data_IF_934571326545
#
_entry.id   IF_934571326545
#
_cell.length_a   1.000
_cell.length_b   1.000
_cell.length_c   1.000
_cell.angle_alpha   90.00
_cell.angle_beta   90.00
_cell.angle_gamma   90.00
#
_symmetry.space_group_name_H-M   'P 1'
#
loop_
_entity.id
_entity.type
_entity.pdbx_description
1 polymer ?
#
# COMPACT_ATOMS: atom_id res chain seq x y z
N UNK A 1 -10.07 9.68 12.22
CA UNK A 1 -8.56 8.67 11.27
C UNK A 1 -8.34 9.61 10.09
N UNK A 2 -6.94 9.88 10.10
CA UNK A 2 -6.45 11.37 9.06
C UNK A 2 -5.17 9.89 8.15
N UNK A 3 -5.08 10.14 7.15
CA UNK A 3 -4.40 9.59 6.63
C UNK A 3 -2.84 10.39 6.21
N UNK A 4 -1.87 9.65 6.23
CA UNK A 4 -0.13 10.34 6.24
C UNK A 4 -0.23 9.90 4.85
N UNK A 5 -0.14 8.91 4.75
CA UNK A 5 0.76 8.07 3.39
C UNK A 5 0.11 6.64 3.21
N UNK A 6 -0.07 6.04 2.52
CA UNK A 6 -0.40 4.75 1.64
C UNK A 6 1.28 4.35 1.16
N UNK A 7 1.33 2.93 1.00
CA UNK A 7 2.83 2.88 0.62
C UNK A 7 2.43 1.31 0.25
N UNK A 8 3.17 0.64 -0.83
CA UNK A 8 3.14 -0.35 -1.02
C UNK A 8 4.77 -0.81 -1.89
N UNK A 9 4.97 -2.27 -1.67
CA UNK A 9 6.26 -2.98 -1.93
C UNK A 9 5.69 -3.91 -3.10
N UNK A 10 6.52 -4.02 -3.91
CA UNK A 10 6.57 -4.35 -5.20
C UNK A 10 7.98 -5.46 -5.74
N UNK A 11 7.88 -5.87 -6.33
CA UNK A 11 8.75 -6.31 -6.77
C UNK A 11 8.51 -6.64 -8.75
N UNK A 12 9.41 -6.17 -9.49
CA UNK A 12 9.13 -6.07 -11.15
C UNK A 12 10.67 -7.41 -11.50
N UNK A 13 10.21 -8.54 -12.34
CA UNK A 13 10.57 -9.40 -13.00
C UNK A 13 11.94 -9.02 -14.10
N UNK A 14 12.83 -7.39 -13.59
CA UNK A 14 13.83 -7.05 -14.43
C UNK A 14 14.74 -6.35 -13.77
N UNK A 15 15.73 -5.97 -14.56
CA UNK A 15 16.80 -5.60 -13.97
C UNK A 15 16.46 -3.46 -14.14
N UNK A 16 16.96 -3.16 -12.70
CA UNK A 16 16.51 -1.61 -12.49
C UNK A 16 16.65 -0.39 -13.61
N UNK A 17 17.47 -0.66 -14.37
CA UNK A 17 17.57 0.00 -15.49
C UNK A 17 16.63 -0.09 -16.53
N UNK A 18 15.85 -0.97 -16.82
CA UNK A 18 14.58 -1.81 -17.43
C UNK A 18 13.24 -0.65 -16.92
N UNK A 19 13.56 -0.95 -15.46
CA UNK A 19 12.19 -0.55 -14.61
C UNK A 19 12.64 1.05 -15.17
N UNK A 20 13.48 1.34 -14.75
CA UNK A 20 13.86 3.22 -14.63
C UNK A 20 13.21 3.86 -16.24
N UNK A 21 13.38 3.39 -17.04
CA UNK A 21 13.35 3.88 -18.02
C UNK A 21 11.72 3.51 -18.39
N UNK A 22 10.88 2.69 -17.96
CA UNK A 22 9.45 3.07 -18.00
C UNK A 22 8.77 4.03 -17.29
N UNK A 23 9.50 3.93 -16.10
CA UNK A 23 9.17 4.97 -15.00
C UNK A 23 9.25 6.38 -15.48
N UNK A 24 10.44 6.39 -16.83
CA UNK A 24 10.47 8.12 -17.12
C UNK A 24 9.39 8.31 -18.09
N UNK A 25 8.52 7.14 -18.75
CA UNK A 25 7.55 7.22 -19.59
C UNK A 25 6.00 7.56 -18.60
N UNK A 26 5.96 7.10 -17.69
CA UNK A 26 4.68 7.81 -17.07
C UNK A 26 4.70 8.45 -15.69
N UNK A 27 5.81 9.65 -16.85
CA UNK A 27 6.33 10.82 -16.30
C UNK A 27 6.54 11.39 -14.66
N UNK A 28 7.15 10.04 -14.13
CA UNK A 28 8.06 10.24 -12.62
C UNK A 28 9.58 10.43 -13.55
N UNK A 29 10.08 11.94 -12.62
CA UNK A 29 10.76 12.82 -12.74
C UNK A 29 11.97 12.04 -11.79
N UNK A 30 13.13 11.78 -11.86
CA UNK A 30 14.04 10.99 -10.82
C UNK A 30 14.15 12.74 -9.53
N UNK A 31 14.81 12.22 -8.93
CA UNK A 31 14.86 13.77 -7.41
C UNK A 31 16.04 13.15 -6.74
N UNK A 32 16.64 11.76 -6.94
CA UNK A 32 17.82 11.41 -5.93
C UNK A 32 18.26 10.22 -6.95
N UNK A 33 19.40 9.21 -6.39
CA UNK A 33 19.68 8.36 -6.74
C UNK A 33 19.19 7.24 -6.78
N UNK A 34 18.25 6.74 -7.69
CA UNK A 34 17.39 5.55 -6.97
C UNK A 34 15.94 5.82 -6.76
N UNK A 35 15.51 7.30 -6.30
CA UNK A 35 14.34 7.61 -6.61
C UNK A 35 13.58 8.31 -7.17
N UNK A 36 12.28 8.39 -7.91
CA UNK A 36 11.49 9.73 -8.28
C UNK A 36 10.45 9.52 -8.10
N UNK A 37 9.64 10.71 -8.29
CA UNK A 37 8.56 11.24 -7.89
C UNK A 37 7.67 12.02 -9.39
N UNK A 38 6.22 11.61 -9.06
CA UNK A 38 5.25 12.39 -10.01
C UNK A 38 4.15 13.41 -8.79
N UNK A 39 3.90 14.53 -8.87
CA UNK A 39 2.89 15.19 -8.62
C UNK A 39 1.42 14.60 -8.75
N UNK A 40 0.90 14.50 -8.19
CA UNK A 40 -1.11 14.23 -8.73
C UNK A 40 -1.73 14.95 -7.85
N UNK A 41 -2.05 16.46 -8.56
CA UNK A 41 -3.53 17.54 -7.73
C UNK A 41 -1.89 17.99 -6.47
N UNK A 42 -2.68 18.02 -5.35
CA UNK A 42 -1.58 18.13 -3.86
C UNK A 42 -1.09 17.15 -3.26
N UNK A 43 -1.02 15.90 -4.17
CA UNK A 43 -0.29 14.81 -3.57
C UNK A 43 0.94 14.21 -4.10
N UNK A 44 2.21 13.51 -3.95
CA UNK A 44 3.24 13.10 -5.00
C UNK A 44 3.54 11.45 -4.67
N UNK A 45 3.41 10.91 -6.13
CA UNK A 45 3.53 9.84 -5.57
C UNK A 45 5.27 9.42 -5.91
N UNK A 46 6.03 8.94 -4.87
CA UNK A 46 7.34 8.60 -4.89
C UNK A 46 7.37 7.50 -5.02
N UNK A 47 8.36 6.74 -5.53
CA UNK A 47 9.11 5.23 -6.21
C UNK A 47 10.27 5.40 -5.50
N UNK A 48 11.27 4.45 -5.08
CA UNK A 48 12.27 4.63 -4.30
C UNK A 48 13.00 3.19 -4.29
N UNK A 49 13.89 2.65 -5.39
CA UNK A 49 14.04 1.30 -5.74
C UNK A 49 14.87 1.13 -3.95
N UNK A 50 14.83 -0.35 -3.92
CA UNK A 50 15.77 -1.02 -2.69
C UNK A 50 16.68 -1.76 -3.44
N UNK A 51 17.97 -1.21 -4.06
CA UNK A 51 18.79 -1.28 -4.38
C UNK A 51 20.01 -2.55 -3.83
N UNK A 52 19.53 -2.21 -2.28
CA UNK A 52 20.69 -4.04 -1.81
C UNK A 52 19.51 -5.28 -1.89
N UNK A 53 18.28 -4.91 -2.63
CA UNK A 53 17.56 -6.39 -2.55
C UNK A 53 17.42 -6.62 -3.76
N UNK A 54 17.99 -5.94 -5.13
CA UNK A 54 18.17 -5.94 -6.23
C UNK A 54 19.06 -6.86 -6.84
N UNK A 55 18.72 -7.32 -8.40
CA UNK A 55 19.37 -8.39 -8.79
C UNK A 55 19.46 -7.98 -9.95
N UNK A 56 20.48 -8.64 -11.00
CA UNK A 56 20.13 -8.55 -12.87
C UNK A 56 19.09 -8.83 -13.27
N UNK A 57 17.81 -10.16 -12.26
CA UNK A 57 17.05 -10.49 -13.15
C UNK A 57 15.49 -9.90 -12.50
N UNK A 58 16.08 -9.14 -11.12
CA UNK A 58 14.57 -8.70 -10.05
C UNK A 58 14.75 -7.14 -9.51
N UNK A 59 14.09 -6.10 -9.50
CA UNK A 59 13.86 -5.01 -8.97
C UNK A 59 12.97 -4.94 -7.35
N UNK A 60 13.32 -4.21 -6.76
CA UNK A 60 12.36 -4.15 -5.39
C UNK A 60 12.33 -2.51 -5.45
N UNK A 61 11.12 -2.35 -5.17
CA UNK A 61 10.74 -0.67 -4.79
C UNK A 61 10.06 -0.81 -3.82
N UNK A 62 10.05 0.95 -3.41
CA UNK A 62 8.90 1.23 -1.99
C UNK A 62 8.18 2.12 -3.18
N UNK A 63 6.96 2.12 -3.23
CA UNK A 63 5.61 3.29 -3.72
C UNK A 63 5.33 3.89 -2.91
N UNK A 64 5.14 4.92 -2.40
CA UNK A 64 4.65 5.92 -1.58
C UNK A 64 3.59 7.45 -2.13
N UNK A 65 2.27 7.14 -1.61
CA UNK A 65 1.41 7.98 -2.11
C UNK A 65 1.54 8.82 -0.76
N UNK A 66 1.33 10.33 -1.11
CA UNK A 66 1.11 11.17 0.44
C UNK A 66 0.97 12.59 -0.34
N UNK A 67 0.34 13.66 0.78
CA UNK A 67 0.01 14.72 0.82
C UNK A 67 1.25 15.64 1.70
N UNK A 68 1.98 16.37 0.94
CA UNK A 68 2.97 16.40 1.94
C UNK A 68 2.33 17.92 3.10
N UNK A 69 1.27 18.18 2.81
CA UNK A 69 0.43 19.24 3.23
C UNK A 69 -0.64 19.31 4.17
N UNK A 70 -0.73 18.12 4.03
CA UNK A 70 -2.12 17.68 4.56
C UNK A 70 -2.88 16.14 4.69
N UNK A 71 -3.75 15.44 4.52
CA UNK A 71 -4.08 14.12 4.74
C UNK A 71 -4.55 13.56 3.19
N UNK A 72 -3.81 12.37 2.86
CA UNK A 72 -3.80 11.88 2.17
C UNK A 72 -5.21 10.80 1.69
N UNK A 73 -5.39 11.50 0.01
CA UNK A 73 -6.80 11.28 -0.26
C UNK A 73 -6.75 9.88 -0.82
N UNK A 74 -7.21 8.90 -0.32
CA UNK A 74 -6.93 7.40 -1.06
C UNK A 74 -7.69 7.25 -2.37
N UNK A 75 -8.76 8.04 -2.21
CA UNK A 75 -9.52 7.89 -3.72
C UNK A 75 -8.56 8.30 -4.80
N UNK A 76 -8.13 9.58 -4.96
CA UNK A 76 -7.13 9.73 -6.22
C UNK A 76 -5.55 8.52 -6.63
N UNK A 77 -5.68 7.83 -4.96
CA UNK A 77 -4.50 6.75 -5.54
C UNK A 77 -4.88 5.79 -6.22
N UNK A 78 -6.63 5.23 -5.77
CA UNK A 78 -7.24 4.10 -6.84
C UNK A 78 -6.78 4.52 -8.62
N UNK A 79 -6.92 5.35 -8.69
CA UNK A 79 -6.91 5.94 -10.24
C UNK A 79 -5.47 5.46 -10.87
N UNK A 80 -4.39 6.37 -9.45
CA UNK A 80 -2.63 6.44 -9.97
C UNK A 80 -2.46 4.96 -9.99
N UNK A 81 -2.45 3.71 -9.26
CA UNK A 81 -2.72 2.43 -9.15
C UNK A 81 -2.72 1.75 -10.02
N UNK A 82 -4.10 1.98 -11.12
CA UNK A 82 -4.57 0.95 -12.14
C UNK A 82 -3.62 1.68 -13.08
N UNK A 83 -3.45 3.34 -13.39
CA UNK A 83 -2.72 3.49 -14.47
C UNK A 83 -1.30 3.00 -14.39
N UNK A 84 -0.69 2.85 -12.97
CA UNK A 84 0.80 2.52 -12.50
C UNK A 84 0.46 0.86 -13.60
N UNK A 85 -0.10 0.30 -12.42
CA UNK A 85 0.18 -1.40 -12.34
C UNK A 85 -0.06 -1.43 -14.01
N UNK A 86 -1.10 -1.08 -14.72
CA UNK A 86 -2.00 -1.60 -16.17
C UNK A 86 0.05 -1.40 -16.96
N UNK A 87 0.67 -0.21 -16.86
CA UNK A 87 1.48 0.64 -17.76
C UNK A 87 2.46 -0.87 -17.40
N UNK A 88 2.82 -0.99 -16.00
CA UNK A 88 3.99 -1.87 -15.62
C UNK A 88 4.07 -3.47 -15.82
N UNK A 89 2.62 -3.39 -15.99
CA UNK A 89 2.64 -5.29 -16.20
C UNK A 89 2.28 -5.07 -17.45
N UNK A 90 2.30 -4.23 -18.18
CA UNK A 90 2.61 -4.95 -19.93
C UNK A 90 4.21 -5.23 -20.43
N UNK A 91 4.90 -4.73 -19.66
CA UNK A 91 6.33 -4.04 -19.15
C UNK A 91 6.87 -5.36 -18.84
N UNK A 92 6.31 -5.89 -17.38
CA UNK A 92 7.23 -6.76 -16.47
C UNK A 92 6.29 -7.29 -15.90
N UNK A 93 6.87 -8.89 -15.28
CA UNK A 93 5.83 -9.58 -14.73
C UNK A 93 6.32 -8.78 -13.38
N UNK A 94 4.93 -7.74 -12.49
CA UNK A 94 4.87 -7.22 -11.59
C UNK A 94 4.26 -8.03 -10.86
N UNK A 95 4.83 -7.52 -9.24
CA UNK A 95 4.48 -8.09 -7.72
C UNK A 95 4.00 -7.39 -6.66
N UNK A 96 2.66 -7.22 -6.25
CA UNK A 96 2.67 -6.27 -4.85
C UNK A 96 2.13 -6.99 -3.78
N UNK A 97 3.26 -7.40 -2.77
CA UNK A 97 2.71 -8.64 -1.24
C UNK A 97 2.73 -8.18 -0.23
N UNK A 98 3.20 -6.21 -0.69
CA UNK A 98 3.01 -5.75 0.59
C UNK A 98 2.36 -4.05 0.93
N UNK A 99 1.40 -3.85 1.35
CA UNK A 99 0.36 -2.28 1.49
C UNK A 99 0.95 -1.96 3.03
N UNK A 100 1.52 -0.83 3.03
CA UNK A 100 1.44 -0.29 4.89
C UNK A 100 0.64 1.11 4.36
N UNK A 101 -0.08 1.75 5.65
CA UNK A 101 -0.71 2.79 5.52
C UNK A 101 -0.42 3.47 6.78
N UNK A 102 0.40 5.08 7.11
CA UNK A 102 0.59 5.46 8.11
C UNK A 102 -0.83 6.50 8.67
N UNK A 103 -1.09 6.34 9.39
CA UNK A 103 -2.41 7.17 10.06
C UNK A 103 -2.05 8.06 11.48
N UNK A 104 -3.11 8.76 11.36
CA UNK A 104 -3.52 9.53 12.56
C UNK A 104 -5.16 8.69 13.06
N UNK A 105 -5.08 8.52 14.73
CA UNK A 105 -6.27 7.85 15.41
C UNK A 105 -6.09 9.15 16.48
N UNK A 106 -7.60 9.65 17.09
CA UNK A 106 -7.46 10.50 17.82
C UNK A 106 -8.14 9.74 18.97
N UNK A 107 -8.32 8.58 18.91
CA UNK A 107 -8.59 7.16 20.15
C UNK A 107 -8.47 6.31 19.91
N UNK A 108 -7.57 5.08 20.21
CA UNK A 108 -7.32 4.04 19.90
C UNK A 108 -9.08 3.21 20.00
N UNK A 109 -9.26 2.14 19.81
CA UNK A 109 -10.38 1.19 20.19
C UNK A 109 -10.17 -0.02 19.27
N UNK A 110 -9.92 -1.34 20.55
CA UNK A 110 -9.90 -2.73 19.99
C UNK A 110 -10.61 -2.74 18.65
N UNK A 111 -9.48 -3.03 17.41
CA UNK A 111 -10.19 -3.71 16.33
C UNK A 111 -10.97 -4.60 16.26
N UNK A 112 -12.10 -4.96 15.56
CA UNK A 112 -13.02 -6.24 15.21
C UNK A 112 -12.05 -7.16 14.46
N UNK A 113 -12.14 -8.34 15.18
CA UNK A 113 -11.49 -9.34 14.25
C UNK A 113 -9.62 -9.39 14.33
N UNK A 114 -9.31 -8.29 15.15
CA UNK A 114 -7.90 -8.28 15.56
C UNK A 114 -7.31 -9.07 16.80
N UNK A 115 -7.21 -10.05 16.93
CA UNK A 115 -5.87 -10.34 18.75
C UNK A 115 -4.63 -9.34 18.39
N UNK A 116 -4.70 -9.35 20.07
CA UNK A 116 -3.44 -8.75 20.28
C UNK A 116 -2.38 -9.91 20.29
N UNK A 117 -1.04 -9.91 19.55
CA UNK A 117 -0.55 -10.66 19.63
C UNK A 117 0.94 -10.30 20.35
N UNK A 118 1.15 -9.69 20.61
CA UNK A 118 2.65 -8.15 21.46
C UNK A 118 1.30 -7.34 22.31
N UNK A 119 2.13 -6.84 22.81
CA UNK A 119 1.78 -5.58 23.75
C UNK A 119 1.57 -4.35 22.49
N UNK A 120 0.28 -3.95 22.13
CA UNK A 120 0.12 -2.98 21.01
C UNK A 120 0.38 -3.26 19.94
N UNK A 121 0.42 -4.88 19.32
CA UNK A 121 0.05 -5.11 17.95
C UNK A 121 -0.87 -6.18 17.77
N UNK A 122 -1.66 -5.50 16.99
CA UNK A 122 -3.00 -6.09 16.82
C UNK A 122 -3.15 -6.87 15.43
N UNK A 123 -3.10 -8.08 15.38
CA UNK A 123 -3.43 -8.57 14.16
C UNK A 123 -4.57 -9.32 13.78
N UNK A 124 -4.65 -9.85 12.58
CA UNK A 124 -5.73 -10.99 11.68
C UNK A 124 -4.82 -11.55 10.82
N UNK A 125 -5.75 -12.51 10.50
CA UNK A 125 -5.44 -13.54 9.38
C UNK A 125 -6.96 -13.37 8.50
N UNK A 126 -6.81 -13.58 7.37
CA UNK A 126 -8.23 -14.03 6.70
C UNK A 126 -7.69 -14.36 5.11
N UNK A 127 -7.89 -15.85 5.15
CA UNK A 127 -7.52 -17.07 3.88
C UNK A 127 -6.07 -16.96 3.80
N UNK A 128 -5.55 -15.56 2.51
CA UNK A 128 -3.80 -16.10 3.04
C UNK A 128 -3.27 -14.51 3.19
N UNK A 129 -3.88 -13.73 3.36
CA UNK A 129 -4.03 -12.57 3.65
C UNK A 129 -3.69 -12.32 5.60
N UNK A 130 -2.30 -11.35 6.18
CA UNK A 130 -2.55 -11.07 6.95
C UNK A 130 -2.25 -9.72 7.42
N UNK A 131 -3.20 -9.23 8.37
CA UNK A 131 -3.34 -7.51 8.46
C UNK A 131 -2.62 -7.51 9.98
N UNK A 132 -1.89 -6.54 10.21
CA UNK A 132 -1.48 -5.98 11.36
C UNK A 132 -1.70 -4.12 11.55
N UNK A 133 -2.08 -3.98 12.86
CA UNK A 133 -2.11 -2.58 13.08
C UNK A 133 -1.22 -2.53 14.44
N UNK A 134 -0.05 -1.16 14.79
CA UNK A 134 0.35 -0.95 15.88
C UNK A 134 0.72 0.02 15.81
N UNK A 135 1.54 1.19 16.75
CA UNK A 135 1.58 2.27 17.38
C UNK A 135 3.03 2.29 16.69
N UNK A 136 3.30 3.67 16.10
CA UNK A 136 4.60 4.34 15.69
C UNK A 136 4.54 5.30 16.74
N UNK A 137 5.67 6.14 17.22
CA UNK A 137 5.97 6.86 18.18
C UNK A 137 5.00 8.17 18.40
N UNK A 138 4.41 8.69 16.93
CA UNK A 138 3.43 9.96 17.03
C UNK A 138 2.50 9.39 16.14
N UNK A 139 2.22 7.83 15.67
CA UNK A 139 1.18 7.93 14.62
C UNK A 139 0.82 6.45 14.63
N UNK A 140 0.01 5.12 13.43
CA UNK A 140 -0.37 4.06 13.68
C UNK A 140 0.09 4.02 12.62
N UNK A 141 0.72 2.24 12.30
CA UNK A 141 0.71 1.91 10.96
C UNK A 141 -0.63 0.32 11.09
N UNK A 142 -1.29 0.37 9.80
CA UNK A 142 -2.04 -0.58 9.14
C UNK A 142 -1.02 -1.56 8.19
N UNK A 143 -1.13 -2.79 8.15
CA UNK A 143 -0.19 -3.30 6.89
C UNK A 143 -1.21 -4.87 6.59
N UNK A 144 -1.09 -4.70 5.14
CA UNK A 144 -1.79 -5.49 4.45
C UNK A 144 -0.53 -6.55 3.85
N UNK A 145 -0.52 -7.83 4.12
CA UNK A 145 0.70 -8.21 3.48
C UNK A 145 0.18 -10.32 2.97
N UNK A 146 1.00 -10.96 2.38
CA UNK A 146 0.72 -12.13 2.32
C UNK A 146 2.07 -12.77 3.20
N UNK A 147 1.88 -13.90 3.35
CA UNK A 147 2.80 -14.93 3.98
C UNK A 147 4.29 -15.28 3.03
N UNK A 148 3.88 -15.56 1.81
CA UNK A 148 4.99 -15.48 0.97
C UNK A 148 4.76 -14.19 0.05
N UNK A 149 6.19 -13.60 0.27
CA UNK A 149 6.43 -12.44 -0.40
C UNK A 149 6.81 -12.58 -1.82
N UNK A 150 6.50 -13.98 -2.91
CA UNK A 150 6.14 -14.01 -4.19
C UNK A 150 4.97 -14.28 -4.74
N UNK A 151 3.79 -14.23 -3.55
CA UNK A 151 2.34 -13.50 -3.81
C UNK A 151 1.58 -11.91 -3.71
N UNK A 152 1.29 -11.88 -4.48
CA UNK A 152 1.11 -10.64 -4.52
C UNK A 152 -0.65 -10.43 -3.61
N UNK A 153 -0.50 -9.35 -3.20
CA UNK A 153 -1.70 -9.23 -2.36
C UNK A 153 -2.65 -8.89 -3.69
N UNK A 154 -4.01 -8.86 -3.32
CA UNK A 154 -4.87 -7.80 -4.04
C UNK A 154 -5.09 -6.62 -3.80
N UNK A 155 -4.35 -5.83 -4.08
CA UNK A 155 -3.83 -4.37 -3.67
C UNK A 155 -4.95 -3.39 -4.10
N UNK A 156 -5.47 -3.71 -5.05
CA UNK A 156 -6.43 -3.11 -5.56
C UNK A 156 -7.89 -2.98 -4.74
N UNK A 157 -8.13 -3.90 -3.32
CA UNK A 157 -9.45 -3.65 -2.17
C UNK A 157 -8.39 -2.86 -1.46
N UNK A 158 -7.24 -2.06 -1.32
CA UNK A 158 -7.00 -0.85 -0.15
C UNK A 158 -7.91 -0.37 0.19
N UNK A 159 -8.90 0.78 -0.74
CA UNK A 159 -9.88 1.29 -0.19
C UNK A 159 -10.40 0.86 0.56
N UNK A 160 -11.06 -0.31 0.73
CA UNK A 160 -12.31 -1.21 1.22
C UNK A 160 -11.15 -1.53 2.75
N UNK A 161 -10.17 -1.99 2.51
CA UNK A 161 -9.16 -2.72 3.94
C UNK A 161 -9.84 -0.58 4.96
N UNK A 162 -9.20 0.19 4.18
CA UNK A 162 -9.51 1.61 4.77
C UNK A 162 -10.51 1.83 5.75
N UNK A 163 -11.79 1.60 4.31
CA UNK A 163 -13.01 2.08 5.10
C UNK A 163 -13.41 1.13 6.16
N UNK A 164 -13.03 -0.35 6.40
CA UNK A 164 -13.35 -1.31 7.13
C UNK A 164 -12.89 -0.75 8.22
N UNK A 165 -11.10 -0.41 8.78
CA UNK A 165 -10.24 -0.39 9.36
C UNK A 165 -10.84 1.32 10.07
N UNK A 166 -11.14 1.89 9.27
CA UNK A 166 -12.30 3.35 9.59
C UNK A 166 -13.53 3.27 10.46
N UNK A 167 -14.46 1.77 9.78
CA UNK A 167 -15.32 1.62 10.73
C UNK A 167 -14.82 0.99 12.13
N UNK A 168 -14.42 0.16 11.79
CA UNK A 168 -14.14 -0.43 13.10
C UNK A 168 -13.57 0.38 14.33
N UNK A 169 -12.43 1.55 13.92
CA UNK A 169 -11.46 2.35 14.65
C UNK A 169 -13.00 3.00 15.16
N UNK A 170 -14.14 3.61 14.72
CA UNK A 170 -15.30 4.00 15.27
C UNK A 170 -16.00 2.58 16.56
N UNK A 171 -15.78 1.83 17.10
CA UNK A 171 -16.41 0.69 18.11
C UNK A 171 -17.42 0.23 16.84
N UNK A 172 -17.73 0.43 15.25
CA UNK A 172 -18.81 -0.31 14.89
C UNK A 172 -18.17 -1.55 14.53
N UNK A 173 -18.81 -2.28 14.32
CA UNK A 173 -18.74 -4.07 14.22
C UNK A 173 -19.82 -3.69 12.37
N UNK A 174 -19.04 -4.35 12.14
CA UNK A 174 -19.19 -4.12 10.35
C UNK A 174 -19.95 -3.09 9.93
N UNK A 175 -19.64 -2.53 8.69
CA UNK A 175 -20.44 -2.11 7.79
C UNK A 175 -21.41 -3.51 7.84
N UNK A 176 -22.79 -3.22 7.81
CA UNK A 176 -23.99 -4.29 7.71
C UNK A 176 -23.23 -4.90 6.51
N UNK A 177 -23.56 -6.29 6.57
CA UNK A 177 -23.51 -7.23 5.08
C UNK A 177 -24.29 -7.11 4.10
N UNK A 178 -24.05 -5.91 2.95
CA UNK A 178 -24.21 -5.63 1.87
C UNK A 178 -23.45 -5.22 0.83
N UNK A 179 -21.97 -5.83 1.08
CA UNK A 179 -20.71 -5.51 0.15
C UNK A 179 -19.98 -6.90 -0.03
N UNK A 180 -21.26 -7.63 -0.01
CA UNK A 180 -20.96 -9.30 -0.25
C UNK A 180 -20.95 -9.03 -2.36
N UNK A 181 -20.01 -8.44 -2.50
CA UNK A 181 -19.78 -8.07 -4.34
C UNK A 181 -19.35 -9.88 -4.43
N UNK A 182 -19.96 -10.69 -4.88
CA UNK A 182 -19.75 -12.07 -5.13
C UNK A 182 -18.94 -11.77 -6.61
N UNK A 183 -17.53 -11.30 -6.75
CA UNK A 183 -16.91 -11.44 -7.66
C UNK A 183 -17.05 -12.53 -9.03
N UNK A 184 -17.41 -12.79 -9.75
CA UNK A 184 -17.78 -13.41 -11.08
C UNK A 184 -16.61 -13.51 -11.36
N UNK A 185 -15.68 -15.14 -11.04
CA UNK A 185 -14.83 -15.60 -11.48
C UNK A 185 -14.75 -15.87 -13.30
#
# INVERSE_FOLDING_TARGET
MKLRYIAFKWHVEAPLEAVATVLKQVKLTPVKKQRWTRSIGTHSLTVEARVNMCSPERSYFWIRFANEHGPTDKELLARVLSDWYFTMSQHFVTSVNWMQVALDIEQFRPIYGFVESNPRIWSKAEKQLYFSFYPILDHYYFEVRNEDIRNSIPHQRFSHWLDELKHNLKGQQKPDDQISFDLVV
#
